data_IF_153089978092
#
_entry.id   IF_153089978092
#
_cell.length_a   1.000
_cell.length_b   1.000
_cell.length_c   1.000
_cell.angle_alpha   90.00
_cell.angle_beta   90.00
_cell.angle_gamma   90.00
#
_symmetry.space_group_name_H-M   'P 1'
#
loop_
_entity.id
_entity.type
_entity.pdbx_description
1 polymer ?
#
# COMPACT_ATOMS: atom_id res chain seq x y z
N UNK A 1 -56.79 11.82 -19.47
CA UNK A 1 -55.43 12.86 -18.98
C UNK A 1 -54.50 12.57 -18.03
N UNK A 2 -52.96 12.15 -18.73
CA UNK A 2 -52.21 12.51 -19.34
C UNK A 2 -51.44 11.73 -19.95
N UNK A 3 -50.70 11.02 -20.82
CA UNK A 3 -50.22 11.35 -22.32
C UNK A 3 -49.38 12.24 -22.46
N UNK A 4 -48.50 12.45 -22.73
CA UNK A 4 -47.19 13.08 -23.42
C UNK A 4 -45.73 12.38 -22.46
N UNK A 5 -44.85 12.62 -22.62
CA UNK A 5 -43.94 12.78 -23.65
C UNK A 5 -42.58 12.29 -24.27
N UNK A 6 -42.17 12.04 -25.65
CA UNK A 6 -41.33 11.25 -26.11
C UNK A 6 -40.19 11.64 -26.24
N UNK A 7 -39.22 10.67 -26.23
CA UNK A 7 -37.78 10.44 -27.67
C UNK A 7 -37.17 11.55 -27.76
N UNK A 8 -35.68 11.32 -27.65
CA UNK A 8 -34.67 11.58 -28.79
C UNK A 8 -33.37 10.96 -28.91
N UNK A 9 -33.55 10.48 -30.55
CA UNK A 9 -32.10 9.36 -30.92
C UNK A 9 -32.24 10.58 -31.89
N UNK A 10 -30.66 10.90 -32.08
CA UNK A 10 -29.94 11.65 -33.28
C UNK A 10 -28.43 11.51 -32.72
N UNK A 11 -27.47 10.41 -32.93
CA UNK A 11 -26.82 10.38 -34.55
C UNK A 11 -25.88 11.56 -35.09
N UNK A 12 -24.70 11.65 -35.02
CA UNK A 12 -24.37 12.64 -35.65
C UNK A 12 -22.59 11.92 -35.87
N UNK A 13 -22.94 11.50 -37.26
CA UNK A 13 -21.93 11.33 -38.53
C UNK A 13 -21.27 12.36 -39.64
N UNK A 14 -20.38 12.82 -39.85
CA UNK A 14 -19.83 13.50 -40.42
C UNK A 14 -18.25 14.03 -40.65
N UNK A 15 -17.74 12.94 -41.61
CA UNK A 15 -16.62 13.61 -42.39
C UNK A 15 -16.18 14.59 -42.11
N UNK A 16 -14.74 14.52 -42.32
CA UNK A 16 -13.59 15.69 -43.46
C UNK A 16 -12.41 15.14 -43.68
N UNK A 17 -12.13 14.93 -45.04
CA UNK A 17 -10.75 15.28 -45.24
C UNK A 17 -9.52 15.39 -44.64
N UNK A 18 -8.45 14.33 -45.75
CA UNK A 18 -7.70 14.33 -46.75
C UNK A 18 -6.61 15.40 -46.27
N UNK A 19 -5.12 14.63 -45.90
CA UNK A 19 -3.92 15.63 -46.04
C UNK A 19 -2.70 14.66 -46.56
N UNK A 20 -2.33 14.27 -48.33
CA UNK A 20 -1.04 14.81 -49.00
C UNK A 20 0.06 13.77 -48.43
N UNK A 21 0.22 12.73 -49.85
CA UNK A 21 1.32 12.22 -49.85
C UNK A 21 2.92 13.51 -49.85
N UNK A 22 3.93 13.33 -49.30
CA UNK A 22 4.81 13.74 -49.34
C UNK A 22 5.98 12.64 -49.67
N UNK A 23 6.61 12.13 -50.86
CA UNK A 23 7.84 11.54 -51.11
C UNK A 23 9.27 12.47 -50.81
N UNK A 24 9.82 11.29 -49.96
CA UNK A 24 10.96 11.62 -49.76
C UNK A 24 11.69 10.05 -50.59
N UNK A 25 12.37 10.53 -51.03
CA UNK A 25 13.79 9.87 -51.88
C UNK A 25 15.24 10.01 -51.80
N UNK A 26 15.91 9.55 -50.96
CA UNK A 26 16.72 9.79 -50.63
C UNK A 26 18.21 8.61 -50.65
N UNK A 27 18.59 8.06 -51.48
CA UNK A 27 19.91 7.17 -51.82
C UNK A 27 21.08 7.67 -50.46
N UNK A 28 22.12 6.76 -50.80
CA UNK A 28 23.64 6.73 -50.41
C UNK A 28 23.43 6.28 -48.97
N UNK A 29 24.47 5.68 -48.54
CA UNK A 29 25.65 4.72 -48.95
C UNK A 29 26.08 3.61 -47.97
N UNK A 30 26.55 2.45 -49.07
CA UNK A 30 27.22 1.65 -48.30
C UNK A 30 28.41 2.18 -47.89
N UNK A 31 28.81 1.72 -46.65
CA UNK A 31 30.57 1.12 -45.99
C UNK A 31 30.27 0.13 -44.86
N UNK A 32 31.44 -1.06 -45.32
CA UNK A 32 31.58 -2.37 -44.28
C UNK A 32 32.89 -1.58 -43.70
N UNK A 33 32.45 -2.22 -42.50
CA UNK A 33 33.57 -1.72 -41.34
C UNK A 33 33.50 -2.90 -40.10
N UNK A 34 33.99 -3.53 -39.52
CA UNK A 34 34.23 -4.21 -38.43
C UNK A 34 33.43 -5.11 -37.82
N UNK A 35 33.97 -6.22 -37.56
CA UNK A 35 33.41 -7.42 -36.79
C UNK A 35 34.85 -6.95 -35.57
N UNK A 36 33.98 -6.68 -34.25
CA UNK A 36 34.80 -6.33 -33.09
C UNK A 36 33.96 -7.66 -32.15
N UNK A 37 34.89 -8.49 -32.25
CA UNK A 37 33.87 -9.61 -31.21
C UNK A 37 34.02 -9.45 -29.75
N UNK A 38 32.70 -8.85 -28.94
CA UNK A 38 33.36 -8.87 -27.69
C UNK A 38 32.95 -9.89 -26.81
N UNK A 39 33.90 -10.54 -26.22
CA UNK A 39 34.02 -11.57 -25.67
C UNK A 39 32.77 -11.82 -24.67
N UNK A 40 32.63 -12.99 -24.33
CA UNK A 40 31.57 -13.60 -23.31
C UNK A 40 32.10 -13.80 -22.23
N UNK A 41 31.83 -12.54 -21.74
CA UNK A 41 31.89 -12.71 -20.01
C UNK A 41 31.15 -13.70 -19.67
N UNK A 42 31.62 -14.82 -19.12
CA UNK A 42 30.62 -15.66 -18.18
C UNK A 42 29.59 -15.11 -17.13
N UNK A 43 27.74 -14.79 -17.08
CA UNK A 43 27.52 -14.59 -16.45
C UNK A 43 27.62 -15.29 -15.10
N UNK A 44 28.69 -14.59 -14.21
CA UNK A 44 28.78 -15.16 -12.80
C UNK A 44 27.36 -14.94 -12.15
N UNK A 45 27.23 -16.61 -11.50
CA UNK A 45 26.01 -17.09 -11.20
C UNK A 45 25.87 -16.58 -9.38
N UNK A 46 24.93 -15.23 -9.04
CA UNK A 46 25.09 -14.67 -8.05
C UNK A 46 24.60 -15.65 -6.73
N UNK A 47 25.04 -15.38 -5.78
CA UNK A 47 24.97 -16.81 -4.60
C UNK A 47 23.71 -16.29 -4.26
N UNK A 48 23.05 -17.78 -3.30
CA UNK A 48 21.32 -17.68 -3.33
C UNK A 48 21.78 -17.28 -1.72
N UNK A 49 20.80 -15.81 -2.33
CA UNK A 49 20.20 -15.25 -0.82
C UNK A 49 20.21 -14.00 -0.99
N UNK A 50 18.59 -13.61 -1.11
CA UNK A 50 17.76 -12.96 -1.56
C UNK A 50 18.05 -11.07 -1.59
N UNK A 51 18.89 -10.77 -3.05
CA UNK A 51 18.73 -9.81 -3.52
C UNK A 51 17.16 -9.54 -4.28
N UNK A 52 16.50 -8.45 -3.86
CA UNK A 52 15.66 -7.79 -4.44
C UNK A 52 16.00 -7.50 -6.01
N UNK A 53 15.71 -8.40 -6.87
CA UNK A 53 16.15 -8.52 -7.89
C UNK A 53 15.32 -7.85 -9.07
N UNK A 54 15.32 -6.12 -8.92
CA UNK A 54 14.79 -5.38 -9.73
C UNK A 54 14.62 -5.97 -11.15
N UNK A 55 14.12 -6.94 -12.28
CA UNK A 55 14.00 -6.62 -13.32
C UNK A 55 13.53 -5.51 -14.14
N UNK A 56 14.68 -5.38 -15.22
CA UNK A 56 14.13 -4.15 -15.84
C UNK A 56 13.20 -4.68 -16.80
N UNK A 57 12.08 -3.36 -17.80
CA UNK A 57 11.64 -3.89 -19.34
C UNK A 57 12.14 -4.63 -19.73
N UNK A 58 11.73 -5.73 -21.02
CA UNK A 58 13.00 -6.10 -21.90
C UNK A 58 13.93 -6.89 -21.46
N UNK A 59 13.88 -7.01 -20.55
CA UNK A 59 14.95 -8.02 -19.56
C UNK A 59 14.47 -9.63 -19.93
N UNK A 60 15.30 -10.53 -20.55
CA UNK A 60 15.26 -11.44 -21.15
C UNK A 60 15.11 -12.64 -19.09
N UNK A 61 15.69 -11.98 -18.56
CA UNK A 61 15.31 -12.67 -17.26
C UNK A 61 14.05 -12.53 -16.48
N UNK A 62 13.34 -11.74 -16.95
CA UNK A 62 11.55 -12.10 -16.59
C UNK A 62 10.86 -13.12 -16.88
N UNK A 63 11.79 -13.75 -17.85
CA UNK A 63 10.90 -15.05 -18.29
C UNK A 63 12.28 -16.51 -18.25
N UNK A 64 12.97 -16.19 -17.10
CA UNK A 64 13.91 -17.08 -16.85
C UNK A 64 13.75 -18.30 -16.10
N UNK A 65 12.42 -18.59 -15.54
CA UNK A 65 12.39 -19.57 -14.69
C UNK A 65 11.04 -19.76 -14.84
N UNK A 66 9.62 -20.88 -14.72
CA UNK A 66 8.70 -21.29 -14.41
C UNK A 66 7.96 -20.93 -12.77
N UNK A 67 7.05 -20.39 -13.26
CA UNK A 67 5.77 -20.06 -12.05
C UNK A 67 5.13 -22.09 -11.89
N UNK A 68 5.29 -22.32 -11.07
CA UNK A 68 4.58 -23.76 -11.15
C UNK A 68 3.55 -24.42 -9.78
N UNK A 69 3.48 -23.26 -9.24
CA UNK A 69 2.98 -23.39 -8.18
C UNK A 69 1.50 -22.54 -8.16
N UNK A 70 0.67 -22.90 -7.60
CA UNK A 70 -0.91 -22.11 -7.51
C UNK A 70 -1.49 -20.61 -6.41
N UNK A 71 0.05 -20.38 -5.72
CA UNK A 71 -0.07 -19.52 -4.49
C UNK A 71 0.51 -18.56 -6.01
N UNK A 72 -0.22 -16.86 -5.47
CA UNK A 72 -0.07 -15.93 -6.03
C UNK A 72 1.42 -15.47 -5.96
N UNK A 73 1.71 -14.99 -7.51
CA UNK A 73 3.48 -14.43 -7.66
C UNK A 73 3.37 -13.15 -6.64
N UNK A 74 4.46 -12.87 -6.32
CA UNK A 74 5.15 -11.61 -5.67
C UNK A 74 5.69 -10.38 -6.44
N UNK A 75 5.35 -10.71 -7.47
CA UNK A 75 5.99 -10.05 -8.76
C UNK A 75 4.99 -8.33 -8.61
N UNK A 76 5.61 -7.71 -8.36
CA UNK A 76 5.22 -6.15 -8.62
C UNK A 76 6.11 -5.49 -9.71
N UNK A 77 5.40 -4.51 -10.86
CA UNK A 77 5.51 -3.98 -11.28
C UNK A 77 5.93 -2.19 -10.37
N UNK A 78 6.40 -1.54 -11.15
CA UNK A 78 7.17 -0.45 -10.30
C UNK A 78 8.15 0.89 -11.70
N UNK A 79 7.47 2.16 -11.09
CA UNK A 79 8.33 2.79 -11.85
C UNK A 79 9.70 3.25 -12.11
N UNK A 80 10.12 3.76 -12.43
CA UNK A 80 11.61 4.05 -12.60
C UNK A 80 11.90 4.71 -11.27
N UNK A 81 13.40 5.06 -10.89
CA UNK A 81 13.90 6.18 -10.15
C UNK A 81 13.42 7.66 -9.72
N UNK A 82 12.88 7.97 -11.20
CA UNK A 82 12.05 9.19 -11.24
C UNK A 82 10.55 9.29 -10.74
N UNK A 83 10.12 7.96 -10.71
CA UNK A 83 8.87 7.53 -10.09
C UNK A 83 8.34 7.81 -11.95
N UNK A 84 8.23 8.08 -12.80
CA UNK A 84 8.16 7.92 -13.94
C UNK A 84 7.62 6.51 -14.59
N UNK A 85 6.33 6.09 -15.28
CA UNK A 85 5.99 5.03 -15.61
C UNK A 85 6.43 4.94 -16.95
N UNK A 86 6.89 4.05 -17.08
CA UNK A 86 7.90 3.59 -19.10
C UNK A 86 6.80 2.90 -19.79
N UNK A 87 5.27 2.51 -19.42
CA UNK A 87 4.33 2.05 -20.21
C UNK A 87 4.55 0.86 -20.93
N UNK A 88 6.00 -0.38 -20.79
CA UNK A 88 6.12 -1.31 -20.77
C UNK A 88 5.80 -2.87 -20.35
N UNK A 89 5.24 -3.46 -21.24
CA UNK A 89 4.75 -4.91 -21.00
C UNK A 89 5.22 -5.72 -20.19
N UNK A 90 5.77 -5.74 -18.95
CA UNK A 90 6.75 -6.94 -18.01
C UNK A 90 6.40 -8.17 -18.49
N UNK A 91 5.09 -8.59 -18.22
CA UNK A 91 4.37 -9.96 -18.65
C UNK A 91 3.14 -10.37 -18.13
N UNK A 92 3.06 -11.42 -17.74
CA UNK A 92 1.54 -11.96 -16.87
C UNK A 92 2.10 -12.79 -15.84
N UNK A 93 1.74 -12.21 -14.40
CA UNK A 93 1.94 -12.80 -13.55
C UNK A 93 0.56 -13.43 -12.98
N UNK A 94 0.58 -14.75 -12.13
CA UNK A 94 -0.56 -15.39 -11.80
C UNK A 94 -0.95 -14.56 -10.17
N UNK A 95 -2.03 -14.03 -9.84
CA UNK A 95 -2.46 -13.16 -8.87
C UNK A 95 -3.11 -14.27 -8.07
N UNK A 96 -3.25 -15.87 -7.97
CA UNK A 96 -3.57 -16.62 -6.97
C UNK A 96 -5.43 -16.97 -7.84
N UNK A 97 -5.22 -16.12 -9.13
CA UNK A 97 -6.51 -16.47 -9.59
C UNK A 97 -7.05 -16.36 -10.90
N UNK A 98 -6.18 -15.59 -11.87
CA UNK A 98 -6.59 -15.19 -13.08
C UNK A 98 -4.93 -14.70 -13.42
N UNK A 99 -4.43 -14.58 -14.59
CA UNK A 99 -3.11 -13.99 -15.06
C UNK A 99 -3.50 -12.50 -15.15
N UNK A 100 -3.08 -11.96 -14.95
CA UNK A 100 -2.53 -10.70 -14.83
C UNK A 100 -1.57 -9.98 -15.73
N UNK A 101 -1.59 -8.76 -16.72
CA UNK A 101 -0.95 -8.27 -17.33
C UNK A 101 0.02 -6.99 -16.32
N UNK A 102 1.30 -7.16 -16.19
CA UNK A 102 2.13 -5.94 -15.45
C UNK A 102 2.87 -5.45 -16.16
N UNK A 103 2.90 -3.83 -16.02
CA UNK A 103 3.16 -3.15 -17.23
C UNK A 103 3.52 -1.87 -16.04
N UNK A 104 5.02 -1.62 -16.35
CA UNK A 104 5.67 -0.44 -15.75
C UNK A 104 7.52 -0.70 -16.09
N UNK A 105 8.39 0.13 -15.43
CA UNK A 105 9.72 0.35 -15.78
C UNK A 105 10.35 -1.05 -15.45
N UNK A 106 10.20 -1.41 -14.33
CA UNK A 106 10.52 -2.59 -13.48
C UNK A 106 9.27 -3.32 -12.83
N UNK A 107 10.32 -4.76 -12.09
CA UNK A 107 9.51 -5.90 -11.73
C UNK A 107 10.05 -5.54 -10.09
N UNK A 108 9.46 -5.92 -9.26
CA UNK A 108 10.11 -6.29 -7.95
C UNK A 108 9.63 -6.73 -7.34
N UNK A 109 10.00 -8.22 -6.55
CA UNK A 109 9.83 -9.36 -6.18
C UNK A 109 10.82 -10.54 -6.38
N UNK A 110 10.08 -11.32 -5.63
CA UNK A 110 11.20 -12.96 -5.99
C UNK A 110 10.69 -13.31 -6.92
N UNK A 111 8.94 -13.07 -7.85
CA UNK A 111 8.76 -14.15 -8.56
C UNK A 111 8.70 -13.48 -10.16
N UNK A 112 9.75 -12.03 -10.05
CA UNK A 112 9.58 -11.36 -11.30
C UNK A 112 10.38 -12.60 -12.57
N UNK A 113 11.68 -12.94 -12.06
CA UNK A 113 12.01 -13.87 -13.25
C UNK A 113 11.14 -15.16 -13.44
N UNK A 114 9.68 -15.25 -13.70
CA UNK A 114 8.69 -16.20 -13.40
C UNK A 114 7.87 -15.73 -14.49
N UNK A 115 7.68 -14.46 -14.44
CA UNK A 115 6.67 -13.70 -15.64
C UNK A 115 6.38 -14.87 -17.12
N UNK A 116 5.50 -14.89 -17.40
CA UNK A 116 5.29 -15.00 -18.70
C UNK A 116 4.91 -14.13 -20.05
N UNK A 117 5.42 -14.44 -21.25
CA UNK A 117 5.29 -13.62 -22.33
C UNK A 117 3.88 -13.28 -22.76
N UNK A 118 2.89 -14.06 -22.36
CA UNK A 118 1.95 -14.20 -23.00
C UNK A 118 0.72 -14.94 -21.85
N UNK A 119 -0.72 -14.21 -22.42
CA UNK A 119 -1.46 -14.44 -20.81
C UNK A 119 -1.50 -16.26 -21.49
N UNK A 120 -2.00 -16.49 -22.40
CA UNK A 120 -2.17 -18.05 -22.79
C UNK A 120 -1.18 -18.77 -22.30
N UNK A 121 0.17 -18.50 -22.20
CA UNK A 121 1.34 -19.11 -21.38
C UNK A 121 0.89 -19.51 -19.67
N UNK A 122 0.96 -18.47 -19.46
CA UNK A 122 0.45 -18.08 -18.08
C UNK A 122 -0.51 -18.86 -17.96
N UNK A 123 -1.83 -19.15 -18.22
CA UNK A 123 -3.16 -19.35 -17.89
C UNK A 123 -2.82 -21.50 -18.38
N UNK A 124 -2.02 -21.73 -19.26
CA UNK A 124 -2.15 -23.23 -19.59
C UNK A 124 -1.05 -23.45 -18.26
N UNK A 125 -0.01 -22.59 -17.85
CA UNK A 125 0.98 -23.01 -16.35
C UNK A 125 0.50 -23.50 -15.12
N UNK A 126 -0.43 -22.15 -15.26
CA UNK A 126 -1.59 -22.23 -14.35
C UNK A 126 -3.08 -23.42 -14.43
N UNK A 127 -3.46 -23.96 -15.11
CA UNK A 127 -4.61 -24.89 -15.54
C UNK A 127 -5.11 -26.08 -14.73
N UNK A 128 -3.97 -26.15 -13.61
CA UNK A 128 -4.44 -26.96 -12.35
C UNK A 128 -4.81 -26.60 -11.58
N UNK A 129 -4.18 -25.13 -11.35
CA UNK A 129 -4.80 -23.89 -10.37
C UNK A 129 -6.01 -23.04 -10.75
N UNK A 130 -6.15 -23.04 -12.03
CA UNK A 130 -7.52 -22.91 -12.20
C UNK A 130 -8.62 -24.23 -11.98
N UNK A 131 -8.42 -25.24 -10.89
CA UNK A 131 -9.70 -25.70 -10.69
C UNK A 131 -10.64 -25.04 -10.57
N UNK A 132 -12.14 -25.00 -11.86
CA UNK A 132 -12.85 -24.29 -11.23
C UNK A 132 -13.40 -24.28 -10.02
N UNK A 133 -13.32 -22.75 -9.33
CA UNK A 133 -14.13 -22.90 -8.01
C UNK A 133 -15.42 -23.93 -8.44
N UNK A 134 -15.77 -24.86 -7.48
CA UNK A 134 -16.97 -25.19 -7.44
C UNK A 134 -18.07 -24.49 -7.55
N UNK A 135 -18.80 -24.68 -8.90
CA UNK A 135 -19.63 -23.86 -9.40
C UNK A 135 -21.15 -24.45 -8.97
N UNK A 136 -21.33 -23.76 -7.41
CA UNK A 136 -22.57 -24.38 -7.62
C UNK A 136 -23.58 -23.89 -7.51
N UNK A 137 -24.98 -24.26 -8.13
CA UNK A 137 -26.27 -23.83 -8.40
C UNK A 137 -26.47 -23.87 -7.00
N UNK A 138 -27.50 -22.79 -7.03
CA UNK A 138 -29.02 -22.60 -6.74
C UNK A 138 -29.60 -24.29 -5.98
N UNK A 139 -29.37 -24.26 -4.60
CA UNK A 139 -30.33 -25.33 -4.31
C UNK A 139 -29.46 -27.08 -4.14
N UNK A 140 -27.61 -26.53 -4.62
CA UNK A 140 -26.75 -28.12 -4.45
C UNK A 140 -27.02 -28.03 -2.98
N UNK A 141 -27.23 -29.23 -2.37
CA UNK A 141 -26.64 -29.83 -1.09
C UNK A 141 -25.27 -29.54 -0.60
N UNK A 142 -24.08 -29.70 -1.54
CA UNK A 142 -22.86 -29.73 -1.49
C UNK A 142 -22.45 -27.80 -1.07
N UNK A 143 -23.43 -26.89 -1.40
CA UNK A 143 -23.06 -25.47 -0.57
C UNK A 143 -23.16 -25.59 1.01
N UNK A 144 -23.40 -26.74 1.79
CA UNK A 144 -23.19 -26.93 3.64
C UNK A 144 -22.42 -28.29 3.99
N UNK A 145 -21.72 -28.75 3.08
CA UNK A 145 -20.88 -29.94 3.26
C UNK A 145 -19.85 -29.61 4.03
N UNK A 146 -19.07 -28.85 4.50
CA UNK A 146 -18.05 -28.21 4.78
C UNK A 146 -18.06 -27.30 6.18
N UNK A 147 -17.24 -27.30 6.93
CA UNK A 147 -17.02 -26.84 8.01
C UNK A 147 -16.07 -24.91 7.86
N UNK A 148 -16.14 -24.03 8.00
CA UNK A 148 -15.22 -22.95 7.73
C UNK A 148 -14.55 -22.66 8.99
N UNK A 149 -13.91 -22.43 9.04
CA UNK A 149 -12.47 -21.52 10.28
C UNK A 149 -13.18 -20.81 11.39
N UNK A 150 -13.43 -20.90 12.59
CA UNK A 150 -14.01 -19.99 13.09
C UNK A 150 -14.30 -18.81 13.15
N UNK A 151 -13.55 -17.41 12.34
CA UNK A 151 -13.23 -16.32 12.43
C UNK A 151 -12.77 -15.44 11.08
N UNK A 152 -12.37 -16.25 10.26
CA UNK A 152 -11.92 -15.61 8.58
C UNK A 152 -13.06 -15.66 7.66
N UNK A 153 -13.11 -14.22 7.15
CA UNK A 153 -13.84 -13.80 6.02
C UNK A 153 -14.28 -14.87 4.98
N UNK A 154 -15.17 -15.57 4.82
CA UNK A 154 -15.56 -16.54 3.60
C UNK A 154 -15.37 -15.58 2.77
N UNK A 155 -14.70 -15.92 1.15
CA UNK A 155 -14.86 -16.19 0.20
C UNK A 155 -15.43 -16.42 -0.96
N UNK A 156 -17.08 -16.85 -0.38
CA UNK A 156 -18.45 -17.12 -1.21
C UNK A 156 -18.68 -15.82 -1.55
N UNK A 157 -19.13 -15.79 -3.06
CA UNK A 157 -19.67 -14.78 -3.80
C UNK A 157 -20.68 -15.27 -4.41
N UNK A 158 -22.27 -14.49 -4.32
CA UNK A 158 -23.26 -14.96 -5.35
C UNK A 158 -23.25 -14.07 -6.91
N UNK A 159 -23.23 -14.97 -7.96
CA UNK A 159 -23.49 -14.66 -9.26
C UNK A 159 -24.27 -14.77 -9.53
N UNK A 160 -25.02 -13.97 -10.91
CA UNK A 160 -25.82 -14.26 -11.74
C UNK A 160 -25.32 -14.53 -12.78
N UNK A 161 -26.12 -15.45 -13.81
CA UNK A 161 -25.53 -16.09 -15.12
C UNK A 161 -25.90 -15.45 -16.17
N UNK A 162 -25.04 -14.69 -16.79
CA UNK A 162 -25.24 -13.89 -18.28
C UNK A 162 -25.89 -12.72 -17.96
N UNK A 163 -26.13 -12.08 -16.51
CA UNK A 163 -26.63 -11.07 -16.13
C UNK A 163 -27.95 -10.90 -15.69
N UNK A 164 -28.38 -12.45 -15.73
CA UNK A 164 -29.71 -12.51 -15.54
C UNK A 164 -29.79 -12.62 -13.21
N UNK A 165 -30.30 -12.40 -12.90
CA UNK A 165 -30.63 -12.80 -11.16
C UNK A 165 -31.56 -13.62 -10.74
N UNK A 166 -31.14 -14.53 -10.51
CA UNK A 166 -31.81 -16.00 -10.01
C UNK A 166 -33.05 -15.60 -8.77
N UNK A 167 -32.85 -14.72 -8.26
CA UNK A 167 -33.70 -14.68 -6.65
C UNK A 167 -33.19 -15.69 -6.18
N UNK A 168 -32.53 -16.44 -5.83
CA UNK A 168 -32.34 -17.81 -5.01
C UNK A 168 -31.60 -18.21 -4.22
N UNK A 169 -31.64 -18.04 -3.13
CA UNK A 169 -30.96 -17.45 -2.03
C UNK A 169 -30.45 -19.20 -1.59
N UNK A 170 -28.66 -19.05 -1.58
CA UNK A 170 -27.86 -20.09 -1.58
C UNK A 170 -27.64 -20.38 -0.10
N UNK A 171 -27.49 -19.32 1.21
CA UNK A 171 -27.03 -19.70 2.44
C UNK A 171 -26.71 -18.48 2.79
N UNK A 172 -25.83 -18.66 3.54
CA UNK A 172 -25.66 -17.13 4.58
C UNK A 172 -23.94 -17.88 4.53
N UNK A 173 -23.25 -16.69 4.52
CA UNK A 173 -21.38 -16.46 4.61
C UNK A 173 -21.40 -15.61 5.36
N UNK A 174 -19.85 -15.69 6.70
CA UNK A 174 -19.73 -14.95 7.19
C UNK A 174 -18.93 -13.74 6.53
N UNK A 175 -18.79 -12.67 6.66
CA UNK A 175 -17.88 -11.42 5.78
C UNK A 175 -16.90 -11.14 6.71
N UNK A 176 -16.53 -11.99 8.09
CA UNK A 176 -15.89 -11.08 8.93
C UNK A 176 -16.43 -10.56 9.87
N UNK A 177 -17.33 -9.77 9.45
CA UNK A 177 -18.39 -9.02 10.71
C UNK A 177 -19.97 -9.32 11.32
N UNK A 178 -20.31 -10.01 10.23
CA UNK A 178 -21.58 -10.32 10.17
C UNK A 178 -21.86 -11.86 9.51
N UNK A 179 -23.04 -12.13 9.68
CA UNK A 179 -23.71 -12.94 8.76
C UNK A 179 -24.36 -12.43 7.62
N UNK A 180 -24.02 -12.63 6.36
CA UNK A 180 -25.08 -11.86 5.02
C UNK A 180 -25.22 -13.13 4.56
N UNK A 181 -26.54 -12.90 3.93
CA UNK A 181 -27.31 -14.02 3.12
C UNK A 181 -26.57 -13.69 1.33
N UNK A 182 -26.83 -14.93 1.09
CA UNK A 182 -26.19 -14.84 -0.55
C UNK A 182 -27.10 -15.56 -1.35
N UNK A 183 -27.55 -15.03 -2.41
CA UNK A 183 -28.66 -15.11 -2.99
C UNK A 183 -28.35 -14.62 -4.80
N UNK A 184 -27.81 -15.51 -5.61
CA UNK A 184 -27.87 -15.62 -7.35
C UNK A 184 -28.39 -16.87 -7.61
N UNK A 185 -27.90 -16.94 -9.20
CA UNK A 185 -27.72 -18.35 -9.66
C UNK A 185 -26.56 -19.20 -9.23
N UNK A 186 -25.55 -18.77 -9.10
CA UNK A 186 -24.25 -19.60 -8.65
C UNK A 186 -23.65 -18.86 -7.57
N UNK A 187 -22.95 -19.95 -6.24
CA UNK A 187 -21.84 -20.05 -5.64
C UNK A 187 -20.60 -19.69 -6.47
N UNK A 188 -19.56 -18.49 -6.33
CA UNK A 188 -18.03 -18.67 -6.66
C UNK A 188 -17.55 -18.32 -5.46
N UNK A 189 -16.05 -18.90 -5.17
CA UNK A 189 -15.33 -19.24 -4.05
C UNK A 189 -15.03 -20.20 -3.49
N UNK A 190 -13.59 -20.48 -2.97
CA UNK A 190 -13.37 -21.27 -1.90
C UNK A 190 -14.36 -21.75 -1.15
N UNK A 191 -15.20 -20.93 -0.24
CA UNK A 191 -15.59 -21.00 1.01
C UNK A 191 -17.43 -21.30 -0.07
N UNK A 192 -17.70 -21.50 -1.04
CA UNK A 192 -19.10 -22.20 -1.24
C UNK A 192 -19.86 -23.09 -1.28
N UNK A 193 -19.15 -24.35 -0.83
CA UNK A 193 -19.32 -25.89 0.06
C UNK A 193 -19.33 -25.28 1.60
N UNK A 194 -19.38 -24.12 2.29
CA UNK A 194 -19.29 -23.48 3.82
C UNK A 194 -19.98 -23.07 4.58
N UNK A 195 -20.91 -22.40 3.40
CA UNK A 195 -22.62 -21.72 3.66
C UNK A 195 -22.96 -22.30 4.98
N UNK A 196 -24.13 -21.75 5.53
CA UNK A 196 -24.91 -22.24 6.18
C UNK A 196 -26.58 -21.77 6.04
N UNK A 197 -27.15 -22.66 6.26
CA UNK A 197 -28.53 -22.99 5.59
C UNK A 197 -29.26 -21.69 6.04
N UNK A 198 -29.16 -21.35 7.92
CA UNK A 198 -30.14 -20.15 8.20
C UNK A 198 -28.77 -18.91 8.73
N UNK A 199 -29.50 -17.90 8.85
CA UNK A 199 -28.87 -17.02 9.83
C UNK A 199 -28.34 -16.94 10.91
N UNK A 200 -29.22 -18.04 11.55
CA UNK A 200 -28.94 -18.45 13.15
C UNK A 200 -27.59 -18.97 13.05
N UNK A 201 -27.63 -20.05 12.54
CA UNK A 201 -26.50 -20.92 12.28
C UNK A 201 -25.49 -20.70 12.06
N UNK A 202 -25.09 -19.69 11.00
CA UNK A 202 -23.92 -18.97 10.69
C UNK A 202 -23.56 -17.54 11.75
N UNK A 203 -24.93 -17.47 12.61
CA UNK A 203 -24.48 -16.07 13.77
C UNK A 203 -24.14 -17.19 14.77
N UNK A 204 -24.23 -18.26 15.53
CA UNK A 204 -23.98 -19.56 16.41
C UNK A 204 -22.54 -19.73 16.47
N UNK A 205 -22.38 -20.32 14.91
CA UNK A 205 -20.69 -20.58 14.62
C UNK A 205 -20.26 -19.48 14.67
N UNK A 206 -19.79 -18.67 14.34
CA UNK A 206 -19.60 -17.07 14.43
C UNK A 206 -19.72 -16.41 15.69
N UNK A 207 -20.35 -16.46 16.67
CA UNK A 207 -20.46 -15.83 18.49
C UNK A 207 -19.35 -15.07 19.00
N UNK A 208 -18.31 -16.59 18.83
CA UNK A 208 -16.73 -16.13 19.20
C UNK A 208 -16.56 -14.98 18.74
N UNK A 209 -16.52 -14.43 16.81
CA UNK A 209 -16.16 -13.72 16.03
C UNK A 209 -16.37 -12.34 15.94
N UNK A 210 -17.73 -12.31 16.20
CA UNK A 210 -18.74 -11.09 16.93
C UNK A 210 -17.55 -10.75 18.68
N UNK A 211 -16.43 -10.54 18.75
CA UNK A 211 -15.86 -9.33 19.75
C UNK A 211 -16.41 -8.43 19.44
N UNK A 212 -17.29 -7.91 20.05
CA UNK A 212 -17.36 -6.58 19.78
C UNK A 212 -16.41 -5.73 20.59
N UNK A 213 -15.50 -4.83 19.64
CA UNK A 213 -14.32 -3.66 19.95
C UNK A 213 -14.50 -3.48 21.22
N UNK A 214 -13.40 -3.82 21.81
CA UNK A 214 -12.99 -3.55 23.66
C UNK A 214 -13.76 -2.19 23.60
N UNK A 215 -14.49 -1.85 24.49
CA UNK A 215 -15.10 -0.85 25.11
C UNK A 215 -14.69 -0.16 26.68
N UNK A 216 -13.71 0.45 26.75
CA UNK A 216 -13.40 1.03 27.90
C UNK A 216 -13.86 2.27 28.77
N UNK A 217 -14.53 2.56 29.89
CA UNK A 217 -15.06 3.77 30.51
C UNK A 217 -13.86 4.54 30.64
N UNK A 218 -14.43 5.80 30.50
CA UNK A 218 -13.53 6.60 31.33
C UNK A 218 -13.18 6.47 32.33
N UNK A 219 -11.38 6.36 32.43
CA UNK A 219 -10.98 6.38 34.39
C UNK A 219 -10.15 4.59 34.69
N UNK A 220 -10.99 3.95 33.28
CA UNK A 220 -10.54 2.71 32.92
C UNK A 220 -8.80 2.16 33.41
N UNK A 221 -8.49 1.54 33.88
CA UNK A 221 -6.96 1.19 33.58
C UNK A 221 -6.66 0.64 32.89
N UNK A 222 -7.55 -0.12 32.35
CA UNK A 222 -7.25 -0.61 30.97
C UNK A 222 -7.04 0.20 29.67
N UNK A 223 -7.47 1.36 29.74
CA UNK A 223 -7.02 2.08 28.70
C UNK A 223 -5.59 2.26 28.15
N UNK A 224 -4.56 1.84 29.45
CA UNK A 224 -3.05 2.35 29.24
C UNK A 224 -2.54 0.45 29.20
N UNK A 225 -3.32 -0.45 29.09
CA UNK A 225 -2.93 -2.01 29.62
C UNK A 225 -1.64 -2.26 28.92
N UNK A 226 -1.86 -2.03 27.48
CA UNK A 226 -1.05 -2.68 26.36
C UNK A 226 -0.23 -1.40 25.73
N UNK A 227 0.67 -2.02 24.56
CA UNK A 227 1.56 -0.88 24.41
C UNK A 227 1.17 -0.92 22.76
N UNK A 228 0.95 0.05 21.78
CA UNK A 228 0.94 0.28 20.81
C UNK A 228 2.26 0.71 19.92
N UNK A 229 3.34 -0.77 19.28
CA UNK A 229 4.26 -0.42 18.63
C UNK A 229 4.30 -0.04 16.96
N UNK A 230 3.16 -0.02 16.41
CA UNK A 230 3.15 0.11 14.86
C UNK A 230 2.73 1.49 14.45
N UNK A 231 3.28 1.61 13.83
CA UNK A 231 2.95 2.98 12.87
C UNK A 231 1.80 3.41 12.09
N UNK A 232 0.60 2.23 12.41
CA UNK A 232 -0.31 2.33 11.98
C UNK A 232 -1.08 2.95 13.06
N UNK A 233 -2.73 3.71 12.38
CA UNK A 233 -3.47 4.65 12.63
C UNK A 233 -4.20 3.69 13.83
N UNK A 234 -4.11 4.15 15.34
CA UNK A 234 -5.02 3.44 15.82
C UNK A 234 -6.26 3.61 15.43
N UNK A 235 -7.01 2.47 15.75
CA UNK A 235 -8.83 2.04 15.20
C UNK A 235 -9.54 3.02 16.57
N UNK A 236 -8.72 3.12 18.28
CA UNK A 236 -9.49 3.98 18.58
C UNK A 236 -10.10 5.21 19.14
N UNK A 237 -11.25 5.14 19.00
CA UNK A 237 -12.66 6.33 19.09
C UNK A 237 -13.35 6.83 20.29
N UNK A 238 -13.25 8.29 20.40
CA UNK A 238 -14.24 7.84 21.55
C UNK A 238 -15.98 8.39 21.67
N UNK A 239 -16.64 7.36 21.72
CA UNK A 239 -18.28 7.22 21.88
C UNK A 239 -18.43 8.01 23.34
N UNK A 240 -20.10 8.54 23.37
CA UNK A 240 -21.28 9.00 23.94
C UNK A 240 -21.18 7.95 25.09
N UNK A 241 -22.06 7.88 25.83
CA UNK A 241 -22.61 6.80 27.02
C UNK A 241 -23.70 6.08 26.17
N UNK A 242 -24.69 5.40 26.67
CA UNK A 242 -25.85 4.41 26.02
C UNK A 242 -26.86 5.23 25.70
N UNK A 243 -26.79 6.63 26.21
CA UNK A 243 -27.59 7.76 26.20
C UNK A 243 -28.00 8.55 25.25
N UNK A 244 -25.81 8.38 24.49
CA UNK A 244 -25.84 9.54 23.67
C UNK A 244 -24.96 10.78 24.31
N UNK A 245 -25.30 10.84 25.56
CA UNK A 245 -24.53 11.70 26.40
C UNK A 245 -23.31 11.85 26.29
N UNK A 246 -22.54 12.98 26.23
CA UNK A 246 -21.23 13.14 26.38
C UNK A 246 -20.49 13.44 27.83
N UNK A 247 -19.92 12.63 28.16
CA UNK A 247 -19.06 12.86 29.51
C UNK A 247 -18.01 13.90 29.74
N UNK A 248 -17.40 14.68 28.55
CA UNK A 248 -16.30 15.53 28.48
C UNK A 248 -15.00 14.59 29.27
N UNK A 249 -15.13 13.49 29.87
CA UNK A 249 -13.70 12.80 30.12
C UNK A 249 -12.61 12.87 29.03
N UNK A 250 -11.47 12.99 29.30
CA UNK A 250 -10.18 12.56 28.89
C UNK A 250 -9.85 11.01 28.88
N UNK A 251 -9.76 10.44 27.95
CA UNK A 251 -9.61 8.67 28.10
C UNK A 251 -8.21 8.40 27.34
N UNK A 252 -7.53 9.75 26.57
CA UNK A 252 -6.21 9.41 26.57
C UNK A 252 -5.72 10.12 25.33
N UNK A 253 -4.24 9.63 25.03
CA UNK A 253 -3.78 10.15 23.14
C UNK A 253 -3.69 9.26 22.60
N UNK A 254 -4.43 9.17 21.18
CA UNK A 254 -3.95 7.83 20.40
C UNK A 254 -3.45 8.48 19.07
N UNK A 255 -2.80 7.14 18.19
CA UNK A 255 -2.07 7.93 16.94
C UNK A 255 -3.09 7.88 15.67
N UNK A 256 -2.98 8.61 15.61
CA UNK A 256 -4.09 8.97 14.19
C UNK A 256 -3.29 8.69 12.73
N UNK A 257 -2.35 8.28 12.44
CA UNK A 257 -1.00 8.10 11.39
C UNK A 257 0.22 8.78 11.29
N UNK A 258 -0.51 10.04 11.74
CA UNK A 258 0.47 11.35 11.51
C UNK A 258 0.60 12.02 12.86
N UNK A 259 0.11 12.12 13.47
CA UNK A 259 0.14 12.78 14.98
C UNK A 259 -0.63 12.31 16.15
N UNK A 260 -0.26 12.83 17.51
CA UNK A 260 -0.89 12.28 18.22
C UNK A 260 -2.31 13.00 18.88
N UNK A 261 -3.56 12.82 18.69
CA UNK A 261 -4.49 13.04 19.35
C UNK A 261 -5.09 13.15 20.35
N UNK A 262 -6.01 14.16 21.09
CA UNK A 262 -6.18 13.71 22.31
C UNK A 262 -8.19 12.99 21.92
N UNK A 263 -8.08 12.09 22.78
CA UNK A 263 -9.95 11.38 22.86
C UNK A 263 -10.51 11.80 23.88
N UNK A 264 -11.45 12.19 24.17
CA UNK A 264 -12.52 12.65 25.14
C UNK A 264 -13.87 12.59 25.20
N UNK A 265 -14.60 11.54 25.67
CA UNK A 265 -15.95 11.48 25.73
C UNK A 265 -16.24 10.64 26.70
N UNK A 266 -16.97 9.63 26.96
CA UNK A 266 -17.71 8.58 28.05
C UNK A 266 -17.10 7.77 27.95
N UNK A 267 -16.34 6.77 26.70
CA UNK A 267 -16.04 5.81 26.63
C UNK A 267 -15.24 5.76 25.27
N UNK A 268 -13.94 5.27 25.30
CA UNK A 268 -12.96 4.54 24.05
C UNK A 268 -13.53 3.13 23.33
N UNK A 269 -13.99 2.85 22.10
CA UNK A 269 -14.77 2.02 21.49
C UNK A 269 -13.40 1.74 20.00
N UNK A 270 -12.81 0.63 20.09
CA UNK A 270 -11.82 0.10 19.29
C UNK A 270 -11.00 -0.89 19.45
N UNK A 271 -10.13 -1.59 18.50
CA UNK A 271 -9.08 -2.59 19.28
C UNK A 271 -8.01 -2.08 19.90
N UNK A 272 -8.07 -1.01 19.83
CA UNK A 272 -6.92 -0.31 19.89
C UNK A 272 -7.16 0.84 21.57
N UNK A 273 -8.03 0.60 22.06
CA UNK A 273 -8.44 1.00 23.49
C UNK A 273 -7.34 1.01 24.13
N UNK A 274 -6.82 -0.27 24.32
CA UNK A 274 -6.34 -0.42 25.64
C UNK A 274 -4.62 0.11 25.55
N UNK A 275 -4.17 0.62 24.42
CA UNK A 275 -3.22 1.02 23.82
C UNK A 275 -2.73 2.54 23.99
N UNK A 276 -4.10 3.34 24.60
CA UNK A 276 -4.05 4.63 24.84
C UNK A 276 -2.62 4.93 25.38
N UNK A 277 -2.12 6.21 24.98
CA UNK A 277 -1.06 7.14 26.58
C UNK A 277 -1.44 7.76 27.04
N UNK A 278 -1.32 8.12 28.54
CA UNK A 278 -2.02 9.08 29.43
C UNK A 278 -1.44 10.73 29.34
N UNK A 279 -0.52 10.91 28.14
CA UNK A 279 0.56 12.03 28.06
C UNK A 279 0.30 11.93 26.83
N UNK A 280 0.28 13.56 25.52
CA UNK A 280 0.84 13.21 24.43
C UNK A 280 2.46 13.14 24.53
N UNK A 281 2.98 13.50 25.06
CA UNK A 281 4.74 13.61 25.01
C UNK A 281 4.70 11.75 24.99
N UNK A 282 3.95 11.25 25.90
CA UNK A 282 4.51 9.66 25.57
C UNK A 282 3.94 9.47 24.20
N UNK A 283 2.82 9.64 24.32
CA UNK A 283 2.38 9.24 22.49
C UNK A 283 3.22 9.79 21.58
N UNK A 284 3.81 10.79 21.31
CA UNK A 284 4.94 11.19 20.70
C UNK A 284 5.86 10.79 20.86
N UNK A 285 6.31 10.34 21.94
CA UNK A 285 7.83 9.95 22.15
C UNK A 285 7.51 7.97 21.05
N UNK A 286 6.58 7.32 22.05
CA UNK A 286 6.40 6.33 21.01
C UNK A 286 6.57 6.17 19.66
N UNK A 287 5.59 7.40 18.68
CA UNK A 287 5.48 7.54 17.58
C UNK A 287 6.42 8.43 16.41
N UNK A 288 7.71 8.68 17.66
CA UNK A 288 8.54 9.77 17.05
C UNK A 288 9.32 9.56 15.75
N UNK A 289 9.12 7.84 15.62
CA UNK A 289 9.98 7.14 14.03
C UNK A 289 8.67 7.31 13.38
N UNK A 290 7.68 7.17 13.67
CA UNK A 290 6.64 6.86 13.14
C UNK A 290 5.84 8.37 12.01
N UNK A 291 6.57 9.44 12.77
CA UNK A 291 5.84 10.39 11.57
C UNK A 291 6.38 10.50 10.65
N UNK A 292 6.41 9.98 9.51
CA UNK A 292 6.60 10.18 7.69
C UNK A 292 7.45 12.10 8.44
N UNK A 293 8.56 12.10 7.76
CA UNK A 293 8.53 13.47 7.45
C UNK A 293 8.07 14.32 6.58
N UNK A 294 6.30 15.20 7.74
CA UNK A 294 5.72 15.84 6.75
C UNK A 294 6.66 16.88 5.56
N UNK A 295 6.96 16.85 4.19
CA UNK A 295 7.08 17.64 3.56
C UNK A 295 6.65 18.95 3.22
N UNK A 296 7.30 19.88 3.95
CA UNK A 296 6.64 20.97 4.25
C UNK A 296 6.67 21.40 5.78
N UNK A 297 6.37 20.99 6.46
CA UNK A 297 6.64 21.49 7.74
C UNK A 297 8.03 22.09 9.02
N UNK A 298 8.53 23.73 8.54
CA UNK A 298 9.05 24.31 9.14
C UNK A 298 8.99 24.35 10.55
N UNK A 299 9.27 23.06 11.41
CA UNK A 299 9.14 23.29 12.81
C UNK A 299 11.18 22.23 13.35
N UNK A 300 11.18 22.57 14.38
CA UNK A 300 12.68 21.96 14.39
C UNK A 300 12.62 20.57 14.38
N UNK A 301 13.91 20.19 13.39
CA UNK A 301 14.43 19.04 13.01
C UNK A 301 14.75 18.60 14.52
N UNK A 302 13.47 17.34 14.16
CA UNK A 302 13.78 16.23 15.12
C UNK A 302 14.89 16.15 15.01
N UNK A 303 15.81 15.94 15.76
CA UNK A 303 17.88 16.33 15.57
C UNK A 303 17.63 14.47 15.83
N UNK A 304 17.88 13.75 15.01
CA UNK A 304 18.24 12.61 14.73
C UNK A 304 20.26 12.52 15.06
N UNK A 305 20.64 12.32 16.17
CA UNK A 305 21.90 12.84 16.57
C UNK A 305 22.20 11.64 15.93
N UNK A 306 22.67 11.19 14.27
CA UNK A 306 23.25 10.32 13.58
C UNK A 306 24.63 11.34 13.42
N UNK A 307 25.65 10.53 13.82
CA UNK A 307 27.46 11.43 13.88
C UNK A 307 27.47 11.22 12.10
N UNK A 308 27.83 12.60 11.62
CA UNK A 308 28.35 12.49 10.30
C UNK A 308 29.98 12.29 10.89
N UNK A 309 30.95 12.33 9.80
CA UNK A 309 32.09 11.74 9.68
C UNK A 309 32.77 13.78 10.35
N UNK A 310 33.24 13.86 11.70
CA UNK A 310 33.15 14.89 12.70
C UNK A 310 33.37 15.95 12.08
N UNK A 311 34.79 16.02 10.90
CA UNK A 311 35.48 16.86 10.59
C UNK A 311 34.81 17.75 9.14
N UNK A 312 34.12 17.06 8.32
CA UNK A 312 33.62 17.61 6.59
C UNK A 312 33.04 18.39 7.14
N UNK A 313 32.84 19.33 6.25
CA UNK A 313 32.24 20.62 5.75
C UNK A 313 31.00 19.74 5.51
N UNK A 314 29.54 20.46 5.97
CA UNK A 314 28.38 20.08 5.72
C UNK A 314 27.91 20.44 4.41
N UNK A 315 27.72 19.86 3.54
CA UNK A 315 26.75 20.39 2.18
C UNK A 315 25.10 20.83 2.24
N UNK A 316 24.58 21.12 3.48
CA UNK A 316 23.40 21.83 4.16
C UNK A 316 23.75 23.20 3.27
N UNK A 317 22.70 23.36 2.74
CA UNK A 317 22.70 24.81 2.36
C UNK A 317 21.15 25.42 2.56
N UNK A 318 20.62 26.93 2.64
CA UNK A 318 19.56 27.44 2.23
C UNK A 318 18.87 27.78 1.23
N UNK A 319 18.23 27.27 0.89
CA UNK A 319 17.88 27.87 -0.61
C UNK A 319 17.41 29.47 -0.72
N UNK A 320 17.42 29.98 -1.84
CA UNK A 320 17.47 31.75 -1.76
C UNK A 320 15.64 32.17 -1.40
N UNK A 321 14.93 31.35 -0.90
CA UNK A 321 13.45 31.56 -0.76
C UNK A 321 13.35 32.06 0.87
N UNK A 322 13.42 33.60 0.41
CA UNK A 322 13.03 34.62 1.98
C UNK A 322 11.72 33.68 2.14
N UNK A 323 11.58 32.88 3.26
CA UNK A 323 10.79 32.76 4.41
C UNK A 323 10.80 33.18 5.17
N UNK A 324 9.35 33.53 5.85
CA UNK A 324 9.43 33.97 7.04
C UNK A 324 9.46 33.15 8.04
N UNK A 325 9.83 31.97 8.26
CA UNK A 325 10.21 30.97 9.21
C UNK A 325 11.36 31.50 9.76
N UNK A 326 11.22 31.22 11.19
CA UNK A 326 12.60 31.51 12.00
C UNK A 326 13.69 30.05 11.39
N UNK A 327 15.01 30.37 11.29
CA UNK A 327 15.81 29.97 11.56
C UNK A 327 16.12 28.31 11.39
N UNK A 328 16.79 27.89 10.78
CA UNK A 328 16.75 26.29 9.87
C UNK A 328 17.66 25.64 10.99
N UNK A 329 18.43 26.40 11.50
CA UNK A 329 19.29 25.67 12.21
C UNK A 329 20.96 26.33 12.58
N UNK A 330 21.95 25.55 12.67
CA UNK A 330 23.21 25.68 12.16
C UNK A 330 24.05 24.38 11.79
N UNK A 331 25.10 24.31 11.05
CA UNK A 331 26.13 23.86 10.19
C UNK A 331 27.23 23.89 10.53
N UNK A 332 28.06 23.03 10.27
CA UNK A 332 29.43 22.94 10.10
C UNK A 332 30.09 23.60 8.88
N UNK A 333 30.63 24.24 8.47
CA UNK A 333 30.99 24.65 7.22
C UNK A 333 32.71 24.46 6.83
N UNK A 334 32.97 23.32 7.90
CA UNK A 334 34.77 22.85 7.37
C UNK A 334 35.06 23.77 8.61
N UNK A 335 35.00 25.15 9.11
CA UNK A 335 35.83 25.90 9.98
C UNK A 335 35.03 26.27 11.04
N UNK A 336 34.06 26.59 10.95
CA UNK A 336 33.10 27.47 12.11
C UNK A 336 31.57 26.68 11.95
N UNK A 337 30.75 26.98 13.06
CA UNK A 337 29.02 26.76 13.05
C UNK A 337 28.40 27.78 12.41
N UNK A 338 27.84 27.84 11.07
CA UNK A 338 27.32 28.97 10.53
C UNK A 338 25.76 28.69 11.12
N UNK A 339 25.25 29.47 10.84
CA UNK A 339 23.92 29.91 11.17
C UNK A 339 23.11 29.63 9.29
N UNK A 340 21.91 28.60 9.21
CA UNK A 340 21.21 29.10 7.85
C UNK A 340 20.10 29.61 8.45
N UNK A 341 19.82 31.17 8.52
CA UNK A 341 18.96 31.91 8.34
C UNK A 341 18.44 32.28 6.95
N UNK A 342 16.37 32.65 7.43
CA UNK A 342 15.81 32.96 6.43
C UNK A 342 15.63 32.31 5.02
N UNK A 343 15.78 31.05 4.72
CA UNK A 343 15.42 29.50 4.03
C UNK A 343 14.46 28.74 4.49
N UNK A 344 13.88 29.13 3.30
CA UNK A 344 12.35 27.59 3.65
C UNK A 344 12.69 26.29 3.83
N UNK A 345 13.91 25.85 2.97
CA UNK A 345 14.17 24.61 2.75
C UNK A 345 16.04 24.43 2.44
N UNK A 346 16.25 23.17 3.34
CA UNK A 346 17.68 23.22 3.26
C UNK A 346 17.40 22.29 2.24
N UNK A 347 18.64 22.00 1.21
CA UNK A 347 19.21 21.70 -0.08
C UNK A 347 20.51 20.82 0.50
N UNK A 348 20.49 19.32 0.12
CA UNK A 348 22.16 18.68 0.73
C UNK A 348 21.72 17.65 1.38
N UNK A 349 22.73 16.62 1.59
CA UNK A 349 22.87 15.41 1.94
C UNK A 349 23.06 15.08 3.57
N UNK A 350 23.41 16.72 4.17
CA UNK A 350 23.48 16.99 5.36
C UNK A 350 22.05 17.71 6.30
N UNK A 351 21.06 17.88 5.49
CA UNK A 351 19.96 19.06 6.32
C UNK A 351 19.70 18.00 7.43
N UNK A 352 19.28 17.15 7.63
CA UNK A 352 18.61 16.16 8.42
C UNK A 352 20.01 16.08 9.80
N UNK A 353 21.10 16.58 9.76
CA UNK A 353 22.22 16.93 10.61
C UNK A 353 22.33 18.40 11.36
N UNK A 354 21.25 18.96 11.03
CA UNK A 354 21.53 20.82 11.54
C UNK A 354 21.10 20.67 13.28
N UNK A 355 22.20 21.61 13.99
CA UNK A 355 21.74 21.44 15.14
C UNK A 355 20.89 23.11 15.77
N UNK A 356 19.96 22.35 16.92
CA UNK A 356 19.00 23.99 17.34
C UNK A 356 19.63 25.49 17.58
N UNK A 357 21.29 25.12 18.44
CA UNK A 357 22.17 25.85 18.76
C UNK A 357 23.42 25.91 18.26
N UNK A 358 24.08 26.45 18.20
CA UNK A 358 25.25 26.82 17.77
C UNK A 358 26.37 26.12 18.66
N UNK A 359 26.26 26.52 20.23
CA UNK A 359 26.76 25.82 21.40
C UNK A 359 26.90 24.14 21.02
N UNK A 360 25.63 23.64 20.60
CA UNK A 360 25.29 21.98 20.20
C UNK A 360 26.03 21.68 19.10
N UNK A 361 26.15 22.37 17.96
CA UNK A 361 27.43 22.59 16.60
C UNK A 361 28.26 22.80 17.33
N UNK A 362 29.22 23.71 18.38
CA UNK A 362 30.49 23.76 18.47
C UNK A 362 31.01 22.68 19.34
N UNK A 363 30.05 22.18 20.09
CA UNK A 363 30.28 21.05 20.83
C UNK A 363 30.66 19.61 20.19
N UNK A 364 29.55 19.52 19.08
CA UNK A 364 30.03 18.34 17.94
C UNK A 364 31.64 18.68 17.24
N UNK A 365 31.82 19.67 16.49
CA UNK A 365 32.80 19.80 16.39
C UNK A 365 33.95 20.30 16.93
N UNK A 366 34.11 20.09 18.38
CA UNK A 366 35.08 20.77 19.16
C UNK A 366 36.52 19.93 19.08
N UNK A 367 36.43 18.74 18.48
CA UNK A 367 37.49 18.13 17.84
C UNK A 367 38.35 18.71 16.50
N UNK A 368 37.64 19.32 15.79
CA UNK A 368 37.51 19.49 14.62
C UNK A 368 38.20 20.91 14.22
N UNK A 369 38.37 21.39 15.37
CA UNK A 369 39.65 23.03 15.50
C UNK A 369 40.54 23.16 15.92
N UNK A 370 41.45 21.69 15.53
CA UNK A 370 42.73 21.76 15.90
C UNK A 370 43.45 21.51 15.09
#
# INVERSE_FOLDING_TARGET
MNEQTRSIIRSVSHTLSSMRTLRWALLLASAPLALAACGSEDPQQPAPGATDQSLTCGSSALYAAKHDACVAMDAKATADESGSSCYCMLGFAWNGSDCVGLGDCRCTGADCGKLTQTREECLQAHASCTKPAPSFKCGSVSLFEKVHGACEAMDAAATGENGSHCNCMMGFAWNGKECVGLGDCQCTGADCDKLTKTIEECQQKHAACITEPPSYACGSSKLFSSKHEACEAMDAKAAPDENGSGCYCMLGYAWNGTACEGLGNCRCVGTDCDKLTQTIEECQQKHGSCAAPSPGHCGPAVVMIHAHEKCTAMDATGSDQICNCAWLGYKWDGHSCVGLGDSCTCTGTDCDKLTETKEQCESLHAQCAQ
#
